data_IF_513666071560
#
_entry.id   IF_513666071560
#
_cell.length_a   1.000
_cell.length_b   1.000
_cell.length_c   1.000
_cell.angle_alpha   90.00
_cell.angle_beta   90.00
_cell.angle_gamma   90.00
#
_symmetry.space_group_name_H-M   'P 1'
#
loop_
_entity.id
_entity.type
_entity.pdbx_description
1 polymer ?
#
# COMPACT_ATOMS: atom_id res chain seq x y z
N UNK A 1 -13.26 -46.58 -33.36
CA UNK A 1 -13.32 -45.46 -34.30
C UNK A 1 -13.68 -44.35 -33.05
N UNK A 2 -14.63 -44.55 -32.09
CA UNK A 2 -15.09 -43.90 -31.27
C UNK A 2 -14.55 -43.93 -29.41
N UNK A 3 -14.04 -45.45 -29.62
CA UNK A 3 -12.68 -45.03 -28.57
C UNK A 3 -11.58 -44.41 -28.52
N UNK A 4 -11.11 -43.23 -30.14
CA UNK A 4 -10.05 -42.75 -29.83
C UNK A 4 -10.35 -41.23 -30.08
N UNK A 5 -11.71 -40.85 -30.26
CA UNK A 5 -12.75 -40.30 -29.76
C UNK A 5 -12.86 -39.76 -28.28
N UNK A 6 -13.13 -40.63 -27.44
CA UNK A 6 -13.23 -40.70 -26.06
C UNK A 6 -11.93 -40.33 -25.13
N UNK A 7 -10.50 -40.92 -25.82
CA UNK A 7 -9.33 -40.71 -25.45
C UNK A 7 -8.49 -38.91 -25.40
N UNK A 8 -8.63 -38.93 -26.77
CA UNK A 8 -8.70 -37.64 -27.19
C UNK A 8 -9.30 -36.54 -26.57
N UNK A 9 -10.62 -36.54 -26.53
CA UNK A 9 -10.96 -35.64 -25.51
C UNK A 9 -11.08 -35.80 -24.21
N UNK A 10 -10.31 -36.52 -23.24
CA UNK A 10 -10.06 -36.87 -21.85
C UNK A 10 -8.32 -36.51 -21.84
N UNK A 11 -7.99 -36.25 -22.88
CA UNK A 11 -6.69 -35.54 -23.19
C UNK A 11 -6.77 -34.24 -22.66
N UNK A 12 -7.58 -34.02 -23.60
CA UNK A 12 -7.73 -31.92 -24.07
C UNK A 12 -8.51 -31.66 -22.49
N UNK A 13 -9.45 -32.36 -21.91
CA UNK A 13 -9.86 -31.75 -20.55
C UNK A 13 -8.99 -31.83 -19.56
N UNK A 14 -8.07 -32.61 -19.69
CA UNK A 14 -6.51 -32.88 -18.70
C UNK A 14 -5.98 -31.67 -18.61
N UNK A 15 -5.63 -31.36 -20.29
CA UNK A 15 -5.19 -29.98 -20.70
C UNK A 15 -5.63 -28.70 -19.78
N UNK A 16 -6.83 -29.07 -19.99
CA UNK A 16 -7.77 -27.12 -19.63
C UNK A 16 -7.01 -27.32 -17.64
N UNK A 17 -7.18 -28.57 -17.33
CA UNK A 17 -7.16 -28.49 -15.52
C UNK A 17 -5.84 -27.78 -15.24
N UNK A 18 -4.38 -28.04 -15.72
CA UNK A 18 -3.40 -27.45 -15.41
C UNK A 18 -3.22 -25.99 -15.26
N UNK A 19 -4.12 -25.23 -16.16
CA UNK A 19 -4.01 -24.21 -16.29
C UNK A 19 -4.54 -22.90 -15.01
N UNK A 20 -5.21 -23.44 -14.05
CA UNK A 20 -5.19 -22.23 -13.06
C UNK A 20 -3.94 -22.77 -11.57
N UNK A 21 -2.54 -22.15 -12.30
CA UNK A 21 -2.10 -22.02 -11.74
C UNK A 21 -2.46 -20.63 -10.84
N UNK A 22 -1.38 -20.52 -9.52
CA UNK A 22 -1.82 -19.56 -8.96
C UNK A 22 -2.08 -17.96 -9.23
N UNK A 23 -3.08 -17.10 -9.33
CA UNK A 23 -3.22 -16.30 -10.09
C UNK A 23 -2.83 -15.20 -8.42
N UNK A 24 -1.61 -15.43 -8.10
CA UNK A 24 -0.97 -14.26 -7.24
C UNK A 24 -1.71 -13.68 -6.78
N UNK A 25 -2.35 -13.58 -5.68
CA UNK A 25 -2.32 -12.63 -4.61
C UNK A 25 -1.14 -12.76 -3.43
N UNK A 26 -0.82 -11.65 -2.93
CA UNK A 26 0.32 -11.96 -2.22
C UNK A 26 -0.20 -13.18 -0.95
N UNK A 27 0.21 -14.31 -0.16
CA UNK A 27 0.00 -14.54 1.19
C UNK A 27 -0.30 -13.55 2.24
N UNK A 28 -1.70 -13.95 2.65
CA UNK A 28 -2.39 -13.15 4.25
C UNK A 28 -1.34 -12.76 4.93
N UNK A 29 -1.03 -11.67 5.38
CA UNK A 29 0.33 -11.37 6.34
C UNK A 29 1.63 -10.95 5.55
N UNK A 30 1.97 -11.02 4.30
CA UNK A 30 2.90 -10.61 4.02
C UNK A 30 2.79 -9.05 3.42
N UNK A 31 3.85 -7.94 3.13
CA UNK A 31 3.80 -6.72 2.48
C UNK A 31 4.89 -6.76 1.52
N UNK A 32 4.00 -5.46 0.70
CA UNK A 32 4.73 -5.56 -0.25
C UNK A 32 6.31 -5.49 -0.40
N UNK A 33 7.19 -5.77 -1.11
CA UNK A 33 8.73 -5.65 -1.27
C UNK A 33 8.99 -4.49 -1.91
N UNK A 34 9.54 -3.54 -1.12
CA UNK A 34 10.63 -2.35 -1.55
C UNK A 34 12.04 -2.09 -1.99
N UNK A 35 11.89 -1.21 -2.94
CA UNK A 35 13.82 -1.18 -3.13
C UNK A 35 14.59 -0.70 -2.18
N UNK A 36 13.92 0.53 -1.15
CA UNK A 36 14.32 0.97 -0.28
C UNK A 36 13.80 0.95 1.47
N UNK A 37 14.44 0.63 2.36
CA UNK A 37 13.67 0.42 3.52
C UNK A 37 13.58 1.69 4.13
N UNK A 38 12.16 2.38 4.60
CA UNK A 38 11.44 3.12 5.30
C UNK A 38 11.21 2.82 6.47
N UNK A 39 11.60 3.48 7.41
CA UNK A 39 11.01 3.52 9.27
C UNK A 39 9.95 5.01 9.53
N UNK A 40 8.74 4.28 9.97
CA UNK A 40 7.60 5.25 10.43
C UNK A 40 7.14 4.84 11.57
N UNK A 41 6.64 5.48 12.00
CA UNK A 41 5.79 5.83 13.21
C UNK A 41 4.02 6.25 13.03
N UNK A 42 3.46 5.17 13.02
CA UNK A 42 2.54 5.47 12.25
C UNK A 42 1.25 6.07 13.87
N UNK A 43 0.60 6.84 13.80
CA UNK A 43 -0.52 6.94 15.35
C UNK A 43 -2.19 6.80 14.01
N UNK A 44 -2.50 5.85 15.02
CA UNK A 44 -3.77 5.48 14.27
C UNK A 44 -5.44 6.70 14.69
N UNK A 45 -6.54 6.80 14.25
CA UNK A 45 -7.30 7.86 15.08
C UNK A 45 -7.69 7.34 16.50
N UNK A 46 -7.25 6.29 16.99
CA UNK A 46 -7.50 5.54 18.46
C UNK A 46 -6.51 6.45 19.28
N UNK A 47 -5.44 6.94 18.78
CA UNK A 47 -3.94 7.59 19.64
C UNK A 47 -3.08 6.21 19.46
N UNK A 48 -2.97 4.86 18.93
CA UNK A 48 -2.36 3.30 19.04
C UNK A 48 -0.99 4.00 18.21
N UNK A 49 0.23 4.12 18.63
CA UNK A 49 1.42 4.16 18.47
C UNK A 49 1.73 2.16 17.57
N UNK A 50 2.44 2.77 16.30
CA UNK A 50 3.15 1.31 15.46
C UNK A 50 3.98 1.88 14.95
N UNK A 51 5.52 1.48 15.60
CA UNK A 51 6.78 1.53 14.95
C UNK A 51 6.77 0.11 13.82
N UNK A 52 7.12 0.58 12.12
CA UNK A 52 7.04 0.15 11.25
C UNK A 52 8.88 0.34 10.48
N UNK A 53 9.15 -0.81 10.01
CA UNK A 53 10.20 -1.06 8.89
C UNK A 53 9.46 -1.54 7.60
N UNK A 54 9.94 -1.02 6.75
CA UNK A 54 9.51 -1.19 5.27
C UNK A 54 8.26 -0.93 5.03
N UNK A 55 8.12 0.31 5.28
CA UNK A 55 6.79 1.24 5.37
C UNK A 55 6.19 1.53 4.10
N UNK A 56 5.97 1.48 3.51
CA UNK A 56 5.17 1.43 2.34
C UNK A 56 3.71 2.30 2.24
N UNK A 57 3.25 3.17 0.65
CA UNK A 57 2.21 3.69 0.44
C UNK A 57 1.60 3.05 -0.86
N UNK A 58 1.00 1.72 -0.90
CA UNK A 58 0.10 0.54 -1.92
C UNK A 58 1.51 0.40 -2.70
N UNK A 59 2.58 -0.04 -1.56
CA UNK A 59 3.79 -0.82 -2.27
C UNK A 59 4.90 0.21 -2.79
N UNK A 60 4.66 1.37 -2.64
CA UNK A 60 5.53 3.04 -2.89
C UNK A 60 6.25 3.46 -1.81
N UNK A 61 7.08 3.50 -2.25
CA UNK A 61 8.01 4.40 -0.98
C UNK A 61 8.06 6.38 -1.04
N UNK A 62 7.33 6.08 -1.49
CA UNK A 62 6.56 7.67 -1.45
C UNK A 62 5.39 8.51 -1.49
N UNK A 63 5.23 9.51 -1.20
CA UNK A 63 3.86 9.90 -1.29
C UNK A 63 3.72 10.37 -2.99
N UNK A 64 2.56 9.98 -2.76
CA UNK A 64 1.75 9.95 -4.21
C UNK A 64 0.30 10.93 -4.02
N UNK A 65 0.41 12.23 -4.00
CA UNK A 65 -0.20 13.32 -3.59
C UNK A 65 -0.74 13.87 -4.79
N UNK A 66 -1.89 15.27 -4.73
CA UNK A 66 -2.83 15.91 -5.40
C UNK A 66 -2.33 17.40 -4.96
N UNK A 67 -1.55 18.06 -5.85
CA UNK A 67 -1.62 19.28 -5.36
C UNK A 67 -2.00 20.61 -6.08
N UNK A 68 -3.75 20.85 -5.75
CA UNK A 68 -4.73 21.35 -6.78
C UNK A 68 -5.04 20.94 -7.84
N UNK A 69 -4.54 20.57 -9.15
CA UNK A 69 -4.64 19.98 -10.23
C UNK A 69 -3.72 18.56 -10.74
N UNK A 70 -2.64 19.27 -10.00
CA UNK A 70 -1.07 18.36 -10.46
C UNK A 70 -0.95 17.35 -9.35
N UNK A 71 -0.17 16.29 -10.34
CA UNK A 71 0.43 15.29 -8.83
C UNK A 71 1.38 15.86 -8.54
N UNK A 72 2.10 15.44 -7.22
CA UNK A 72 3.40 15.52 -6.57
C UNK A 72 3.25 14.23 -6.08
N UNK A 73 4.82 13.81 -6.27
CA UNK A 73 5.57 12.39 -5.82
C UNK A 73 6.43 13.31 -5.18
N UNK A 74 6.36 12.52 -3.55
CA UNK A 74 7.72 13.18 -2.53
C UNK A 74 7.82 11.97 -1.83
N UNK A 75 9.79 11.19 -1.99
CA UNK A 75 9.96 10.41 -1.49
C UNK A 75 9.85 10.67 0.02
N UNK A 76 9.36 9.41 1.02
CA UNK A 76 9.17 9.57 2.22
C UNK A 76 10.56 9.37 2.90
N UNK A 77 11.83 9.54 2.58
CA UNK A 77 12.93 10.05 2.91
C UNK A 77 12.70 11.81 3.06
N UNK A 78 12.18 12.14 1.85
CA UNK A 78 11.82 14.08 2.41
C UNK A 78 11.11 13.92 3.37
N UNK A 79 10.05 13.24 4.18
CA UNK A 79 8.99 13.57 5.11
C UNK A 79 9.44 13.87 6.29
N UNK A 80 9.34 14.76 6.91
CA UNK A 80 9.13 14.43 8.39
C UNK A 80 8.03 13.88 8.96
N UNK A 81 6.71 14.50 8.80
CA UNK A 81 5.46 14.32 9.47
C UNK A 81 4.71 14.77 8.19
N UNK A 82 3.68 13.15 8.25
CA UNK A 82 1.96 13.47 7.53
C UNK A 82 1.41 13.30 8.50
N UNK A 83 0.34 14.00 8.36
CA UNK A 83 -0.85 14.50 9.23
C UNK A 83 -2.12 14.26 8.26
N UNK A 84 -3.05 13.37 8.84
CA UNK A 84 -4.55 13.05 7.42
C UNK A 84 -5.40 13.65 8.63
N UNK A 85 -6.14 14.32 7.18
CA UNK A 85 -7.35 15.17 7.84
C UNK A 85 -8.40 14.19 7.63
N UNK A 86 -9.68 14.97 6.71
CA UNK A 86 -10.98 14.10 6.92
C UNK A 86 -10.92 14.17 5.46
N UNK A 87 -11.82 12.73 5.04
CA UNK A 87 -12.00 12.53 3.38
C UNK A 87 -13.06 13.16 3.48
N UNK A 88 -13.23 13.82 2.11
CA UNK A 88 -13.94 14.45 0.89
C UNK A 88 -14.19 14.27 -0.08
N UNK A 89 -14.98 12.81 -0.44
CA UNK A 89 -15.39 12.79 -2.14
C UNK A 89 -14.45 11.31 -1.95
N UNK A 90 -13.79 11.56 -2.58
CA UNK A 90 -12.33 10.11 -3.01
C UNK A 90 -11.38 10.25 -2.39
N UNK A 91 -11.24 11.89 -2.10
CA UNK A 91 -9.55 12.27 -1.56
C UNK A 91 -9.71 12.16 -0.13
N UNK A 92 -8.14 12.39 0.48
CA UNK A 92 -8.48 12.96 1.75
C UNK A 92 -7.21 14.19 1.68
N UNK A 93 -7.77 15.05 2.97
CA UNK A 93 -6.75 16.36 3.21
C UNK A 93 -5.75 15.72 4.03
N UNK A 94 -4.19 16.06 3.36
CA UNK A 94 -3.13 15.93 4.14
C UNK A 94 -2.37 16.98 4.19
N UNK A 95 -2.12 17.13 5.77
CA UNK A 95 -0.57 17.88 5.71
C UNK A 95 0.44 17.54 5.59
N UNK A 96 1.57 18.06 5.15
CA UNK A 96 3.18 17.51 4.93
C UNK A 96 3.86 18.53 5.21
N UNK A 97 4.16 17.64 6.28
CA UNK A 97 5.90 18.37 6.80
C UNK A 97 7.45 18.01 6.20
N UNK A 98 8.31 18.89 5.63
CA UNK A 98 9.17 18.08 5.01
C UNK A 98 10.27 18.08 5.93
N UNK A 99 11.55 17.40 5.79
CA UNK A 99 12.68 17.89 6.42
C UNK A 99 13.18 19.11 6.63
N UNK A 100 13.32 19.78 5.44
CA UNK A 100 13.42 21.15 5.20
C UNK A 100 12.55 21.75 5.88
N UNK A 101 11.89 21.60 6.89
CA UNK A 101 10.60 22.38 7.26
C UNK A 101 9.40 22.95 6.56
N UNK A 102 9.78 22.86 5.30
CA UNK A 102 8.23 23.02 4.33
C UNK A 102 7.28 22.36 5.16
N UNK A 103 6.27 23.39 5.03
CA UNK A 103 4.71 22.43 5.32
C UNK A 103 4.04 23.09 4.23
N UNK A 104 3.20 22.43 3.62
CA UNK A 104 1.86 22.03 2.23
C UNK A 104 1.12 21.69 2.64
N UNK A 105 -0.12 21.61 2.43
CA UNK A 105 -1.37 21.05 2.21
C UNK A 105 -1.60 20.55 0.76
N UNK A 106 -1.90 18.99 0.88
CA UNK A 106 -2.15 18.31 -0.17
C UNK A 106 -3.38 17.42 -0.23
N UNK A 107 -3.31 16.25 -1.02
CA UNK A 107 -4.61 15.47 -1.42
C UNK A 107 -4.19 14.59 -1.48
N UNK A 108 -4.54 13.19 -0.71
CA UNK A 108 -4.43 11.75 -1.27
C UNK A 108 -5.52 10.81 -1.99
N UNK A 109 -5.58 10.16 -2.16
CA UNK A 109 -6.47 9.08 -2.47
C UNK A 109 -7.08 8.23 -0.74
N UNK A 110 -8.31 8.50 -0.63
CA UNK A 110 -9.05 8.09 0.62
C UNK A 110 -9.16 6.38 0.79
N UNK A 111 -8.63 5.54 -0.34
CA UNK A 111 -8.27 4.18 -0.99
C UNK A 111 -7.02 3.88 -0.50
N UNK A 112 -5.93 4.71 -0.17
CA UNK A 112 -4.66 4.51 -0.05
C UNK A 112 -4.65 3.64 1.05
N UNK A 113 -3.41 2.40 1.28
CA UNK A 113 -3.23 1.61 2.23
C UNK A 113 -1.80 1.86 2.70
N UNK A 114 -1.54 1.39 3.60
CA UNK A 114 -0.10 2.00 4.00
C UNK A 114 0.27 0.55 4.81
N UNK A 115 1.18 -0.28 4.26
CA UNK A 115 1.95 -1.25 4.88
C UNK A 115 3.55 -1.41 5.64
N UNK A 116 3.90 -2.03 6.20
CA UNK A 116 5.16 -2.13 7.25
C UNK A 116 5.23 -3.28 7.90
N UNK A 117 6.46 -3.38 8.79
CA UNK A 117 6.67 -4.67 9.38
C UNK A 117 6.84 -4.00 10.67
N UNK A 118 6.30 -4.98 11.76
CA UNK A 118 6.31 -4.52 13.08
C UNK A 118 8.38 -5.35 13.16
N UNK A 119 8.04 -6.09 13.05
CA UNK A 119 9.39 -7.01 12.98
C UNK A 119 9.05 -8.60 13.78
N UNK A 120 8.08 -8.89 13.65
CA UNK A 120 7.31 -9.75 14.14
C UNK A 120 5.96 -10.24 13.59
N UNK A 121 5.13 -8.96 12.82
CA UNK A 121 4.34 -8.93 11.85
C UNK A 121 4.22 -8.05 10.93
N UNK A 122 3.30 -8.68 9.92
CA UNK A 122 2.88 -7.16 9.09
C UNK A 122 2.11 -6.61 9.68
N UNK A 123 1.90 -5.14 9.23
CA UNK A 123 0.70 -4.16 9.42
C UNK A 123 0.18 -3.59 8.61
N UNK A 124 -1.19 -3.41 8.43
CA UNK A 124 -1.55 -2.92 7.25
C UNK A 124 -2.92 -2.01 7.96
N UNK A 125 -2.75 -0.63 7.30
CA UNK A 125 -4.21 0.45 7.50
C UNK A 125 -4.34 1.26 6.88
N UNK A 126 -5.70 1.16 6.42
CA UNK A 126 -6.10 2.24 5.54
C UNK A 126 -5.93 3.68 5.73
N UNK A 127 -5.57 4.47 4.59
CA UNK A 127 -5.26 5.83 5.23
C UNK A 127 -6.56 6.49 6.16
N UNK A 128 -7.57 6.52 5.79
CA UNK A 128 -8.54 7.07 6.34
C UNK A 128 -8.71 6.48 8.06
N UNK A 129 -8.12 5.71 8.41
CA UNK A 129 -7.56 5.38 9.96
C UNK A 129 -6.55 5.40 10.21
N UNK A 130 -5.66 6.51 9.80
CA UNK A 130 -4.01 6.99 10.02
C UNK A 130 -4.49 8.56 10.66
N UNK A 131 -3.97 8.67 11.35
CA UNK A 131 -3.99 10.33 11.86
C UNK A 131 -2.63 11.25 11.72
N UNK A 132 -1.91 10.25 12.27
CA UNK A 132 -0.62 11.03 11.33
C UNK A 132 0.83 9.97 11.48
N UNK A 133 1.49 10.03 10.74
CA UNK A 133 2.82 9.32 10.16
C UNK A 133 4.36 10.24 10.73
N UNK A 134 4.92 9.93 11.61
CA UNK A 134 6.21 10.39 11.78
C UNK A 134 7.45 9.51 11.44
N UNK A 135 8.23 9.99 10.29
CA UNK A 135 9.31 9.80 10.02
C UNK A 135 10.46 10.15 10.53
N UNK A 136 11.75 9.27 10.62
CA UNK A 136 12.97 9.60 11.70
C UNK A 136 13.77 10.40 11.02
#
# INVERSE_FOLDING_TARGET
MKRFAVLVLMVVVALFCTGMGDLGGQPEGTIPETDVRIEAKVVDRTGVETSLNQFSMDGKTYLDALRGSGQLTIPFQQLATLSLGKATGDEMAVQVKLKSGVVMDLAIRKRAVFYGSTGYGAFVIKARDVARIDFP
#
